data_IF_400998581410
#
_entry.id   IF_400998581410
#
_cell.length_a   1.000
_cell.length_b   1.000
_cell.length_c   1.000
_cell.angle_alpha   90.00
_cell.angle_beta   90.00
_cell.angle_gamma   90.00
#
_symmetry.space_group_name_H-M   'P 1'
#
loop_
_entity.id
_entity.type
_entity.pdbx_description
1 polymer ?
#
# COMPACT_ATOMS: atom_id res chain seq x y z
N UNK A 1 19.21 -33.12 12.10
CA UNK A 1 18.69 -31.47 12.51
C UNK A 1 18.27 -31.62 14.18
N UNK A 2 18.61 -30.83 14.92
CA UNK A 2 17.53 -30.36 16.18
C UNK A 2 16.57 -30.30 16.49
N UNK A 3 15.04 -30.55 17.10
CA UNK A 3 13.95 -30.14 17.00
C UNK A 3 13.81 -28.45 16.96
N UNK A 4 14.94 -27.90 17.42
CA UNK A 4 14.92 -26.59 17.83
C UNK A 4 15.33 -25.90 16.27
N UNK A 5 16.51 -26.20 15.69
CA UNK A 5 16.64 -26.27 14.08
C UNK A 5 15.65 -26.11 13.02
N UNK A 6 14.19 -27.36 13.38
CA UNK A 6 13.62 -27.52 12.44
C UNK A 6 12.52 -25.76 12.70
N UNK A 7 12.00 -26.35 13.70
CA UNK A 7 11.55 -24.71 14.53
C UNK A 7 11.90 -23.67 13.77
N UNK A 8 12.92 -23.05 13.72
CA UNK A 8 13.69 -22.09 13.54
C UNK A 8 13.44 -21.58 12.07
N UNK A 9 14.19 -23.09 11.14
CA UNK A 9 13.77 -22.78 9.38
C UNK A 9 12.47 -22.95 9.33
N UNK A 10 11.54 -23.60 10.16
CA UNK A 10 9.87 -23.32 9.35
C UNK A 10 9.37 -21.90 9.93
N UNK A 11 9.34 -20.95 10.99
CA UNK A 11 8.81 -20.35 11.29
C UNK A 11 9.99 -19.03 10.79
N UNK A 12 10.99 -18.90 10.46
CA UNK A 12 12.22 -18.12 9.77
C UNK A 12 11.69 -18.02 8.58
N UNK A 13 11.56 -18.92 7.68
CA UNK A 13 11.28 -19.36 6.05
C UNK A 13 9.23 -18.70 6.14
N UNK A 14 8.29 -18.90 7.03
CA UNK A 14 7.05 -18.34 7.20
C UNK A 14 6.82 -16.64 7.34
N UNK A 15 7.74 -15.87 8.31
CA UNK A 15 8.37 -14.65 8.05
C UNK A 15 8.81 -14.40 7.03
N UNK A 16 9.82 -15.15 6.77
CA UNK A 16 10.37 -14.43 5.47
C UNK A 16 9.08 -14.30 4.25
N UNK A 17 8.39 -15.49 3.87
CA UNK A 17 7.51 -15.66 2.77
C UNK A 17 6.50 -14.55 3.01
N UNK A 18 6.40 -13.96 4.34
CA UNK A 18 5.49 -13.07 4.63
C UNK A 18 5.71 -11.86 4.58
N UNK A 19 6.58 -11.15 4.81
CA UNK A 19 7.59 -10.56 4.45
C UNK A 19 7.63 -9.89 2.63
N UNK A 20 8.20 -11.34 2.45
CA UNK A 20 8.15 -11.18 0.87
C UNK A 20 6.51 -10.87 -0.07
N UNK A 21 5.83 -11.31 0.76
CA UNK A 21 4.04 -10.71 -0.38
C UNK A 21 3.99 -9.55 0.58
N UNK A 22 4.50 -9.26 1.51
CA UNK A 22 3.99 -7.81 1.39
C UNK A 22 4.75 -6.90 1.11
N UNK A 23 5.79 -6.85 0.76
CA UNK A 23 6.90 -5.84 0.06
C UNK A 23 5.97 -4.97 -1.19
N UNK A 24 5.44 -5.93 -2.24
CA UNK A 24 4.82 -4.95 -2.96
C UNK A 24 4.10 -4.20 -2.54
N UNK A 25 3.27 -4.38 -1.43
CA UNK A 25 2.02 -4.03 -1.17
C UNK A 25 2.55 -3.27 0.03
N UNK A 26 3.05 -2.83 0.93
CA UNK A 26 3.96 -2.00 1.60
C UNK A 26 4.40 -1.30 1.35
N UNK A 27 6.40 -1.75 1.25
CA UNK A 27 7.22 -1.61 1.60
C UNK A 27 7.86 -0.64 -0.06
N UNK A 28 7.45 -1.29 -1.24
CA UNK A 28 7.71 -0.67 -2.62
C UNK A 28 6.89 0.90 -2.53
N UNK A 29 5.44 1.17 -2.80
CA UNK A 29 4.40 2.14 -2.56
C UNK A 29 5.16 2.87 -1.84
N UNK A 30 5.65 2.64 -0.43
CA UNK A 30 6.33 4.06 0.13
C UNK A 30 7.30 4.53 -0.15
N UNK A 31 8.13 3.37 -0.84
CA UNK A 31 9.44 4.14 -0.93
C UNK A 31 9.69 4.58 -2.77
N UNK A 32 8.34 4.66 -3.37
CA UNK A 32 8.31 5.04 -4.83
C UNK A 32 7.14 5.77 -4.97
N UNK A 33 6.87 6.86 -3.74
CA UNK A 33 5.56 7.70 -3.60
C UNK A 33 5.22 8.17 -4.97
N UNK A 34 6.51 9.05 -5.48
CA UNK A 34 6.25 9.92 -6.79
C UNK A 34 5.78 8.99 -7.75
N UNK A 35 6.15 7.72 -8.25
CA UNK A 35 5.91 7.15 -9.52
C UNK A 35 4.28 6.90 -9.28
N UNK A 36 3.79 6.71 -7.69
CA UNK A 36 2.61 6.16 -7.39
C UNK A 36 1.21 7.60 -7.88
N UNK A 37 2.24 8.50 -7.16
CA UNK A 37 1.71 10.47 -7.27
C UNK A 37 1.38 10.67 -8.95
N UNK A 38 2.27 10.31 -9.46
CA UNK A 38 1.88 10.35 -11.38
C UNK A 38 1.13 9.54 -11.62
N UNK A 39 0.61 8.41 -11.40
CA UNK A 39 -0.14 7.20 -11.91
C UNK A 39 -1.37 7.71 -11.30
N UNK A 40 -1.55 8.24 -10.04
CA UNK A 40 -2.62 8.51 -9.52
C UNK A 40 -3.00 10.14 -10.31
N UNK A 41 -2.91 11.01 -10.55
CA UNK A 41 -2.55 12.18 -11.18
C UNK A 41 -3.12 11.87 -12.94
N UNK A 42 -2.95 10.79 -13.15
CA UNK A 42 -3.59 10.40 -14.08
C UNK A 42 -4.57 9.70 -14.38
N UNK A 43 -4.93 8.39 -13.89
CA UNK A 43 -6.05 8.32 -13.17
C UNK A 43 -6.99 9.30 -12.81
N UNK A 44 -7.16 10.27 -11.75
CA UNK A 44 -7.96 11.07 -11.28
C UNK A 44 -8.38 12.62 -12.29
N UNK A 45 -7.51 12.47 -13.41
CA UNK A 45 -7.93 13.31 -14.50
C UNK A 45 -9.31 13.23 -14.47
N UNK A 46 -9.61 14.60 -14.59
CA UNK A 46 -11.36 15.11 -14.82
C UNK A 46 -12.46 14.59 -14.10
N UNK A 47 -11.75 13.72 -12.93
CA UNK A 47 -12.83 12.78 -11.86
C UNK A 47 -13.05 14.20 -10.57
N UNK A 48 -14.30 14.01 -10.49
CA UNK A 48 -14.74 15.24 -9.10
C UNK A 48 -15.39 14.01 -8.22
N UNK A 49 -14.59 14.18 -7.21
CA UNK A 49 -14.41 12.78 -6.50
C UNK A 49 -16.02 12.59 -5.61
N UNK A 50 -16.56 13.77 -5.58
CA UNK A 50 -17.78 13.83 -4.83
C UNK A 50 -19.26 13.34 -5.84
N UNK A 51 -18.83 13.28 -7.25
CA UNK A 51 -19.84 12.71 -8.39
C UNK A 51 -19.86 10.92 -8.29
N UNK A 52 -18.30 10.73 -8.05
CA UNK A 52 -18.47 9.05 -7.98
C UNK A 52 -18.78 8.35 -6.52
N UNK A 53 -18.29 9.17 -5.42
CA UNK A 53 -18.57 8.52 -4.35
C UNK A 53 -20.25 7.95 -4.26
N UNK A 54 -20.69 7.56 -2.72
CA UNK A 54 -21.74 7.03 -2.97
C UNK A 54 -22.65 8.03 -1.55
N UNK A 55 -23.14 8.20 -1.78
CA UNK A 55 -24.46 9.75 -0.85
C UNK A 55 -24.15 9.22 0.40
N UNK A 56 -24.28 9.94 1.48
CA UNK A 56 -23.99 10.30 2.91
C UNK A 56 -22.86 9.13 3.57
N UNK A 57 -21.62 9.31 2.65
CA UNK A 57 -20.31 8.96 3.00
C UNK A 57 -19.10 10.04 2.74
N UNK A 58 -18.34 10.13 3.45
CA UNK A 58 -17.01 11.22 3.60
C UNK A 58 -16.29 10.93 2.09
N UNK A 59 -16.14 11.86 1.65
CA UNK A 59 -15.34 12.00 0.44
C UNK A 59 -13.84 11.69 0.72
N UNK A 60 -13.61 10.26 -0.29
CA UNK A 60 -12.65 9.93 -0.36
C UNK A 60 -10.70 10.82 -0.31
N UNK A 61 -10.42 10.75 0.90
CA UNK A 61 -8.59 11.47 0.68
C UNK A 61 -8.09 11.42 0.08
N UNK A 62 -7.39 13.02 -0.83
CA UNK A 62 -6.47 12.02 -1.87
C UNK A 62 -4.77 12.15 -1.02
N UNK A 63 -4.23 11.16 -0.95
CA UNK A 63 -2.96 10.69 0.03
C UNK A 63 -1.89 11.38 -0.39
N UNK A 64 -2.05 12.05 -1.46
CA UNK A 64 -0.74 12.86 -2.39
C UNK A 64 -1.05 14.25 -2.40
N UNK A 65 -2.67 14.61 -1.94
CA UNK A 65 -3.01 16.08 -1.05
C UNK A 65 -2.10 17.27 -0.67
N UNK A 66 -1.64 18.33 -0.73
CA UNK A 66 -0.22 19.18 -0.75
C UNK A 66 -1.22 19.71 0.98
N UNK A 67 -0.77 19.41 2.04
CA UNK A 67 -1.19 19.77 3.04
C UNK A 67 -1.20 21.37 3.13
N UNK A 68 -2.42 21.69 3.30
CA UNK A 68 -2.70 23.25 3.30
C UNK A 68 -2.52 23.93 4.58
N UNK A 69 -1.12 25.32 4.37
CA UNK A 69 -0.23 25.63 5.28
C UNK A 69 -1.59 26.97 6.22
#
# INVERSE_FOLDING_TARGET
>A
MSKSTKIVLVFGGFITAVAAAFYPIFVYPLTHKEEYREVQKVNRAGINQADIQPAGVKIWSDPFKPVEK
#
